data_IF_918519162758
#
_entry.id   IF_918519162758
#
_cell.length_a   1.000
_cell.length_b   1.000
_cell.length_c   1.000
_cell.angle_alpha   90.00
_cell.angle_beta   90.00
_cell.angle_gamma   90.00
#
_symmetry.space_group_name_H-M   'P 1'
#
loop_
_entity.id
_entity.type
_entity.pdbx_description
1 polymer ?
#
# COMPACT_ATOMS: atom_id res chain seq x y z
N UNK A 1 31.83 1.41 43.68
CA UNK A 1 33.47 0.69 43.68
C UNK A 1 33.59 0.25 42.48
N UNK A 2 34.75 0.79 41.85
CA UNK A 2 35.53 1.09 40.81
C UNK A 2 35.77 -0.70 40.34
N UNK A 3 36.20 -0.84 38.97
CA UNK A 3 37.68 -1.51 38.47
C UNK A 3 37.59 -1.10 36.94
N UNK A 4 38.25 -0.55 36.46
CA UNK A 4 39.15 -0.49 35.19
C UNK A 4 40.02 -1.92 35.05
N UNK A 5 40.35 -1.98 33.75
CA UNK A 5 41.70 -2.67 33.40
C UNK A 5 41.25 -2.78 31.97
N UNK A 6 41.97 -1.46 30.87
CA UNK A 6 43.42 -1.10 30.73
C UNK A 6 43.82 -2.35 30.23
N UNK A 7 44.52 -2.51 28.78
CA UNK A 7 45.53 -2.49 27.86
C UNK A 7 46.35 -3.32 27.58
N UNK A 8 47.02 -3.91 26.73
CA UNK A 8 48.52 -3.65 25.81
C UNK A 8 48.25 -3.69 24.58
N UNK A 9 49.08 -3.12 23.71
CA UNK A 9 49.69 -2.70 22.03
C UNK A 9 51.21 -3.97 22.81
N UNK A 10 51.20 -4.41 21.34
CA UNK A 10 52.20 -5.14 21.10
C UNK A 10 52.56 -4.97 19.64
N UNK A 11 53.49 -3.49 19.36
CA UNK A 11 54.36 -3.73 18.31
C UNK A 11 55.57 -4.72 18.03
N UNK A 12 55.70 -5.37 17.16
CA UNK A 12 57.33 -5.25 16.82
C UNK A 12 57.73 -5.01 15.32
N UNK A 13 58.75 -4.96 15.41
CA UNK A 13 59.48 -4.74 14.01
C UNK A 13 60.40 -6.01 13.63
N UNK A 14 60.52 -6.31 12.89
CA UNK A 14 62.30 -6.99 12.01
C UNK A 14 62.50 -6.44 10.70
N UNK A 15 63.52 -5.75 10.67
CA UNK A 15 64.22 -5.50 9.74
C UNK A 15 64.66 -6.77 8.80
N UNK A 16 64.86 -6.59 7.40
CA UNK A 16 65.95 -6.62 6.40
C UNK A 16 66.93 -7.69 5.99
N UNK A 17 66.60 -8.08 4.63
CA UNK A 17 68.33 -9.03 4.23
C UNK A 17 68.09 -8.32 2.73
N UNK A 18 68.41 -7.55 2.03
CA UNK A 18 69.22 -7.82 0.67
C UNK A 18 69.94 -8.76 0.31
N UNK A 19 69.58 -9.23 -1.01
CA UNK A 19 70.44 -10.43 -1.09
C UNK A 19 70.26 -9.70 -2.60
N UNK A 20 71.23 -9.12 -3.40
CA UNK A 20 71.85 -8.80 -5.01
C UNK A 20 71.89 -10.33 -5.75
N UNK A 21 71.16 -9.97 -6.56
CA UNK A 21 71.15 -10.85 -7.83
C UNK A 21 70.88 -10.32 -8.86
N UNK A 22 71.86 -10.22 -9.84
CA UNK A 22 71.87 -9.98 -11.13
C UNK A 22 71.11 -10.59 -11.75
N UNK A 23 70.59 -10.75 -12.58
CA UNK A 23 69.89 -11.19 -14.07
C UNK A 23 69.55 -10.37 -14.85
N UNK A 24 70.18 -11.13 -16.26
CA UNK A 24 69.57 -9.99 -17.40
C UNK A 24 68.28 -9.92 -17.33
N UNK A 25 68.03 -8.24 -18.17
CA UNK A 25 67.11 -7.72 -18.92
C UNK A 25 67.03 -8.50 -20.67
N UNK A 26 65.59 -9.70 -20.51
CA UNK A 26 65.13 -9.71 -21.82
C UNK A 26 64.24 -8.79 -21.58
N UNK A 27 63.82 -7.85 -22.28
CA UNK A 27 62.59 -7.38 -22.61
C UNK A 27 61.52 -8.36 -23.59
N UNK A 28 60.77 -8.88 -22.86
CA UNK A 28 59.62 -8.94 -23.30
C UNK A 28 58.90 -7.95 -22.79
N UNK A 29 58.08 -7.22 -24.29
CA UNK A 29 57.14 -6.88 -24.90
C UNK A 29 55.42 -7.43 -23.89
N UNK A 30 55.36 -6.97 -22.85
CA UNK A 30 53.65 -7.49 -22.07
C UNK A 30 52.90 -6.41 -23.34
N UNK A 31 52.25 -7.10 -24.19
CA UNK A 31 50.95 -7.13 -24.50
C UNK A 31 49.86 -6.76 -23.44
N UNK A 32 50.12 -5.42 -23.03
CA UNK A 32 49.01 -4.75 -22.20
C UNK A 32 47.97 -4.68 -23.02
N UNK A 33 46.89 -5.91 -23.67
CA UNK A 33 45.77 -5.66 -24.05
C UNK A 33 44.79 -6.10 -22.66
N UNK A 34 43.91 -4.95 -21.88
CA UNK A 34 42.84 -5.51 -21.19
C UNK A 34 42.10 -6.55 -21.63
N UNK A 35 42.50 -7.55 -20.66
CA UNK A 35 41.72 -8.74 -20.63
C UNK A 35 40.03 -8.14 -20.65
N UNK A 36 39.00 -8.39 -21.64
CA UNK A 36 38.14 -7.74 -21.96
C UNK A 36 37.06 -8.19 -20.94
N UNK A 37 36.86 -7.40 -19.52
CA UNK A 37 35.40 -7.58 -19.25
C UNK A 37 34.14 -8.79 -19.18
N UNK A 38 33.99 -9.78 -18.61
CA UNK A 38 33.28 -10.21 -18.84
C UNK A 38 31.78 -9.53 -19.03
N UNK A 39 30.81 -9.74 -20.12
CA UNK A 39 29.81 -8.96 -20.19
C UNK A 39 28.92 -9.40 -19.40
N UNK A 40 28.32 -7.81 -18.83
CA UNK A 40 27.36 -7.32 -17.76
C UNK A 40 26.32 -8.37 -17.99
N UNK A 41 25.64 -9.33 -17.05
CA UNK A 41 24.86 -9.90 -17.21
C UNK A 41 23.71 -9.45 -17.79
N UNK A 42 22.76 -9.71 -18.67
CA UNK A 42 21.76 -8.93 -18.95
C UNK A 42 20.25 -8.91 -18.30
N UNK A 43 20.02 -7.99 -17.33
CA UNK A 43 18.87 -7.99 -16.68
C UNK A 43 17.60 -7.88 -17.65
N UNK A 44 16.31 -8.87 -17.04
CA UNK A 44 15.47 -8.85 -17.59
C UNK A 44 14.62 -8.10 -16.36
N UNK A 45 13.41 -7.61 -16.77
CA UNK A 45 12.30 -6.90 -16.55
C UNK A 45 11.15 -7.35 -16.73
N UNK A 46 10.21 -7.51 -15.49
CA UNK A 46 8.65 -7.42 -16.25
C UNK A 46 7.88 -6.15 -15.57
N UNK A 47 7.16 -5.82 -16.16
CA UNK A 47 6.14 -4.62 -15.92
C UNK A 47 4.63 -5.50 -15.02
N UNK A 48 4.88 -5.40 -13.93
CA UNK A 48 3.33 -5.86 -12.82
C UNK A 48 2.53 -4.53 -12.08
N UNK A 49 1.13 -5.14 -12.54
CA UNK A 49 -0.17 -4.39 -11.95
C UNK A 49 -0.41 -4.59 -10.61
N UNK A 50 -0.39 -3.69 -9.81
CA UNK A 50 -1.07 -3.76 -8.52
C UNK A 50 -2.46 -3.17 -8.47
N UNK A 51 -3.79 -3.63 -7.99
CA UNK A 51 -4.83 -2.96 -7.52
C UNK A 51 -4.90 -3.22 -6.63
N UNK A 52 -5.31 -2.13 -5.73
CA UNK A 52 -5.87 -1.94 -4.13
C UNK A 52 -7.47 -1.55 -4.13
N UNK A 53 -8.01 -2.24 -3.18
CA UNK A 53 -9.46 -1.73 -3.43
C UNK A 53 -10.25 -2.03 -1.87
N UNK A 54 -10.94 -1.30 -1.59
CA UNK A 54 -11.83 -1.67 -0.42
C UNK A 54 -13.03 -1.29 -0.94
N UNK A 55 -13.60 -2.84 -1.21
CA UNK A 55 -14.63 -3.46 -1.24
C UNK A 55 -16.40 -3.24 -0.94
N UNK A 56 -16.48 -2.31 0.10
CA UNK A 56 -17.01 -1.72 1.33
C UNK A 56 -18.23 -3.52 1.32
N UNK A 57 -18.03 -3.87 2.36
CA UNK A 57 -18.42 -5.03 2.65
C UNK A 57 -18.96 -5.99 1.52
N UNK A 58 -17.61 -6.39 1.06
CA UNK A 58 -17.86 -7.13 -0.11
C UNK A 58 -18.93 -6.82 -1.54
N UNK A 59 -18.60 -5.92 -2.01
CA UNK A 59 -19.55 -5.21 -2.72
C UNK A 59 -20.73 -5.30 -3.06
N UNK A 60 -21.51 -5.49 -1.32
CA UNK A 60 -23.09 -5.57 -1.47
C UNK A 60 -24.02 -4.59 -0.83
N UNK A 61 -23.46 -3.06 -1.19
CA UNK A 61 -23.98 -1.80 -0.05
C UNK A 61 -25.07 -1.28 -1.50
N UNK A 62 -24.85 -1.47 -2.66
CA UNK A 62 -25.44 -1.20 -3.87
C UNK A 62 -26.09 -2.16 -4.73
N UNK A 63 -26.73 -1.89 -5.75
CA UNK A 63 -27.40 -3.09 -6.58
C UNK A 63 -26.38 -3.16 -7.55
N UNK A 64 -26.26 -4.24 -7.99
CA UNK A 64 -24.74 -5.15 -8.76
C UNK A 64 -24.00 -4.58 -8.82
N UNK A 65 -23.53 -4.38 -7.57
CA UNK A 65 -21.86 -4.01 -7.05
C UNK A 65 -21.10 -4.71 -7.26
N UNK A 66 -21.29 -6.45 -6.77
CA UNK A 66 -20.46 -7.73 -6.93
C UNK A 66 -20.25 -7.97 -8.31
N UNK A 67 -20.96 -7.53 -9.17
CA UNK A 67 -20.91 -7.85 -10.62
C UNK A 67 -19.93 -6.26 -11.63
N UNK A 68 -20.14 -5.30 -10.72
CA UNK A 68 -19.10 -4.24 -10.44
C UNK A 68 -17.71 -4.40 -10.37
N UNK A 69 -17.11 -4.86 -9.08
CA UNK A 69 -15.59 -5.50 -9.37
C UNK A 69 -15.79 -6.41 -9.59
N UNK A 70 -16.56 -7.46 -10.14
CA UNK A 70 -15.80 -8.55 -11.43
C UNK A 70 -15.35 -7.75 -12.63
N UNK A 71 -16.41 -7.16 -12.77
CA UNK A 71 -16.31 -5.30 -14.39
C UNK A 71 -14.69 -4.69 -14.08
N UNK A 72 -14.61 -4.21 -12.72
CA UNK A 72 -13.41 -3.63 -12.58
C UNK A 72 -12.42 -3.88 -12.59
N UNK A 73 -12.08 -4.80 -12.02
CA UNK A 73 -10.98 -5.78 -12.14
C UNK A 73 -10.92 -6.25 -13.43
N UNK A 74 -11.42 -6.88 -14.37
CA UNK A 74 -11.35 -6.99 -15.50
C UNK A 74 -10.71 -6.02 -16.58
N UNK A 75 -11.22 -4.52 -16.38
CA UNK A 75 -11.16 -3.47 -16.79
C UNK A 75 -9.73 -3.04 -16.64
N UNK A 76 -9.25 -2.61 -15.72
CA UNK A 76 -7.88 -2.80 -15.28
C UNK A 76 -6.85 -3.89 -15.15
N UNK A 77 -7.33 -5.01 -15.36
CA UNK A 77 -6.36 -6.17 -15.79
C UNK A 77 -5.09 -6.40 -14.61
N UNK A 78 -5.25 -6.19 -13.37
CA UNK A 78 -4.27 -6.30 -12.93
C UNK A 78 -3.77 -7.33 -12.69
N UNK A 79 -2.27 -7.82 -12.45
CA UNK A 79 -1.29 -9.07 -11.96
C UNK A 79 -2.02 -9.28 -10.41
N UNK A 80 -1.93 -8.49 -9.58
CA UNK A 80 -2.09 -8.62 -8.34
C UNK A 80 -3.32 -7.42 -7.74
N UNK A 81 -4.32 -8.29 -7.31
CA UNK A 81 -5.16 -7.42 -6.59
C UNK A 81 -5.35 -7.65 -5.07
N UNK A 82 -5.64 -6.24 -4.05
CA UNK A 82 -5.15 -6.22 -2.88
C UNK A 82 -6.75 -6.07 -2.22
N UNK A 83 -7.58 -6.59 -1.64
CA UNK A 83 -8.63 -6.02 -1.34
C UNK A 83 -9.03 -5.81 -0.16
N UNK A 84 -9.59 -5.28 0.41
CA UNK A 84 -10.43 -4.88 1.98
C UNK A 84 -12.12 -5.61 1.71
N UNK A 85 -12.21 -5.64 3.40
CA UNK A 85 -14.09 -5.65 3.46
C UNK A 85 -14.72 -6.84 2.54
N UNK A 86 -14.31 -7.40 2.79
CA UNK A 86 -15.02 -8.64 1.84
C UNK A 86 -16.39 -9.39 2.36
N UNK A 87 -16.56 -9.51 3.29
CA UNK A 87 -17.82 -9.52 3.96
C UNK A 87 -18.52 -10.63 3.28
N UNK A 88 -17.75 -11.93 3.09
CA UNK A 88 -18.48 -13.11 2.39
C UNK A 88 -19.60 -13.74 3.15
N UNK A 89 -19.67 -13.48 4.04
CA UNK A 89 -21.06 -13.77 5.31
C UNK A 89 -22.30 -12.52 4.18
N UNK A 90 -22.15 -11.63 4.22
CA UNK A 90 -23.15 -10.75 3.25
C UNK A 90 -23.04 -10.94 1.97
N UNK A 91 -21.82 -11.49 1.03
CA UNK A 91 -22.32 -11.67 -0.09
C UNK A 91 -23.31 -13.61 -0.48
N UNK A 92 -22.89 -14.57 0.67
CA UNK A 92 -23.18 -15.44 0.82
C UNK A 92 -25.29 -15.16 0.95
N UNK A 93 -25.39 -13.97 1.74
CA UNK A 93 -27.12 -13.93 1.65
C UNK A 93 -27.64 -13.42 0.42
N UNK A 94 -26.59 -12.68 -0.37
CA UNK A 94 -27.46 -12.30 -1.50
C UNK A 94 -27.34 -13.11 -2.83
N UNK A 95 -26.47 -14.23 -2.57
CA UNK A 95 -25.77 -14.79 -3.62
C UNK A 95 -25.50 -16.70 -3.02
N UNK A 96 -26.96 -16.77 -2.86
CA UNK A 96 -27.28 -18.26 -2.25
C UNK A 96 -26.20 -19.32 -2.37
N UNK A 97 -25.78 -19.55 -3.52
CA UNK A 97 -25.34 -20.61 -4.06
C UNK A 97 -23.47 -20.48 -4.34
N UNK A 98 -23.41 -19.80 -3.48
CA UNK A 98 -21.88 -19.85 -3.06
C UNK A 98 -21.49 -20.63 -2.03
N UNK A 99 -20.00 -21.32 -2.54
CA UNK A 99 -19.02 -21.93 -2.41
C UNK A 99 -18.58 -21.70 -0.99
N UNK A 100 -18.28 -20.57 -0.45
CA UNK A 100 -17.75 -20.02 0.98
C UNK A 100 -16.51 -19.11 0.57
N UNK A 101 -15.25 -19.08 -0.01
CA UNK A 101 -14.40 -18.32 0.21
C UNK A 101 -14.73 -17.35 -1.11
N UNK A 102 -15.01 -16.08 -0.18
CA UNK A 102 -14.76 -14.67 -1.16
C UNK A 102 -14.19 -14.45 -2.15
N UNK A 103 -12.61 -14.44 -2.14
CA UNK A 103 -12.16 -14.66 -3.37
C UNK A 103 -11.84 -16.08 -4.39
N UNK A 104 -12.21 -16.95 -3.54
CA UNK A 104 -12.52 -18.35 -4.82
C UNK A 104 -13.59 -17.89 -5.94
N UNK A 105 -14.72 -17.39 -5.56
CA UNK A 105 -16.06 -17.01 -5.96
C UNK A 105 -15.53 -15.83 -7.04
N UNK A 106 -14.61 -15.10 -6.47
CA UNK A 106 -14.37 -13.61 -7.37
C UNK A 106 -13.27 -14.38 -8.41
N UNK A 107 -12.40 -14.96 -8.39
CA UNK A 107 -11.46 -15.96 -9.21
C UNK A 107 -12.38 -16.77 -10.60
N UNK A 108 -13.79 -17.06 -9.89
CA UNK A 108 -14.93 -18.57 -10.75
C UNK A 108 -15.52 -17.36 -11.33
N UNK A 109 -16.36 -15.81 -10.72
CA UNK A 109 -16.54 -14.84 -11.69
C UNK A 109 -15.88 -13.98 -12.70
N UNK A 110 -14.34 -14.32 -12.76
CA UNK A 110 -13.72 -13.43 -13.58
C UNK A 110 -13.33 -14.29 -14.54
N UNK A 111 -13.00 -15.57 -14.31
CA UNK A 111 -12.95 -16.64 -15.35
C UNK A 111 -14.10 -17.05 -16.27
N UNK A 112 -14.86 -17.22 -15.26
CA UNK A 112 -16.40 -17.10 -16.28
C UNK A 112 -17.09 -16.36 -17.72
N UNK A 113 -16.98 -15.36 -16.54
CA UNK A 113 -17.79 -13.85 -17.20
C UNK A 113 -16.58 -12.96 -18.30
N UNK A 114 -15.16 -13.07 -18.00
CA UNK A 114 -13.97 -12.46 -18.58
C UNK A 114 -12.94 -13.22 -19.41
N UNK A 115 -13.09 -14.61 -19.21
CA UNK A 115 -11.91 -15.68 -19.42
C UNK A 115 -10.48 -14.79 -18.85
N UNK A 116 -10.61 -14.50 -17.86
CA UNK A 116 -9.53 -14.17 -16.63
C UNK A 116 -9.41 -15.31 -15.60
N UNK A 117 -8.22 -16.00 -15.43
CA UNK A 117 -7.65 -16.64 -14.37
C UNK A 117 -6.86 -16.35 -13.51
N UNK A 118 -7.33 -16.34 -12.20
CA UNK A 118 -6.59 -15.79 -11.11
C UNK A 118 -6.66 -16.93 -10.10
N UNK A 119 -5.95 -16.94 -9.38
CA UNK A 119 -5.71 -17.68 -7.66
C UNK A 119 -6.25 -16.57 -6.87
N UNK A 120 -6.98 -17.27 -5.59
CA UNK A 120 -7.26 -16.48 -4.80
C UNK A 120 -7.20 -17.09 -3.29
N UNK A 121 -6.82 -16.35 -2.11
CA UNK A 121 -6.88 -16.18 -0.75
C UNK A 121 -7.45 -15.10 0.24
N UNK A 122 -8.37 -15.53 0.82
CA UNK A 122 -8.33 -14.16 1.92
C UNK A 122 -8.77 -15.22 3.37
N UNK A 123 -8.55 -13.71 4.30
CA UNK A 123 -8.94 -14.33 5.58
C UNK A 123 -10.67 -13.72 6.11
N UNK A 124 -10.89 -14.76 6.27
CA UNK A 124 -12.37 -14.54 6.91
C UNK A 124 -13.02 -13.45 5.71
N UNK A 125 -13.93 -12.55 6.57
CA UNK A 125 -14.64 -11.68 5.69
C UNK A 125 -13.92 -10.09 5.94
N UNK A 126 -12.73 -10.43 6.03
CA UNK A 126 -11.69 -9.11 6.06
C UNK A 126 -10.57 -8.37 4.98
N UNK A 127 -9.99 -8.96 4.86
CA UNK A 127 -8.86 -9.01 3.41
C UNK A 127 -8.49 -10.00 2.16
N UNK A 128 -8.11 -9.65 1.33
CA UNK A 128 -8.17 -11.12 0.22
C UNK A 128 -6.79 -10.51 -0.53
N UNK A 129 -6.37 -11.50 -1.28
CA UNK A 129 -5.59 -11.25 -2.71
C UNK A 129 -5.99 -12.17 -3.58
N UNK A 130 -6.04 -11.25 -5.20
CA UNK A 130 -5.92 -12.19 -5.98
C UNK A 130 -4.35 -12.14 -6.90
N UNK A 131 -4.19 -13.36 -7.69
CA UNK A 131 -2.99 -13.15 -8.12
C UNK A 131 -3.27 -14.43 -9.52
N UNK A 132 -2.50 -13.16 -10.83
CA UNK A 132 -2.31 -14.29 -12.07
C UNK A 132 -1.34 -15.16 -11.71
N UNK A 133 -0.40 -15.14 -10.86
CA UNK A 133 0.66 -16.04 -10.87
C UNK A 133 -0.18 -17.08 -9.36
N UNK A 134 0.52 -18.43 -9.55
CA UNK A 134 0.39 -19.01 -8.76
C UNK A 134 0.66 -18.54 -6.94
N UNK A 135 -0.32 -18.86 -6.24
CA UNK A 135 0.39 -18.60 -4.72
C UNK A 135 1.05 -19.80 -3.75
N UNK A 136 2.37 -19.52 -3.84
CA UNK A 136 3.04 -20.56 -3.40
C UNK A 136 2.93 -20.29 -1.28
N UNK A 137 2.89 -19.42 -0.76
CA UNK A 137 2.76 -19.36 0.28
C UNK A 137 1.10 -18.52 1.04
N UNK A 138 0.65 -18.30 2.20
CA UNK A 138 0.11 -17.93 2.86
C UNK A 138 -0.25 -17.90 3.84
N UNK A 139 -0.20 -16.44 4.58
CA UNK A 139 -0.15 -16.19 6.26
C UNK A 139 -0.81 -15.29 6.68
N UNK A 140 -1.73 -15.33 7.97
CA UNK A 140 -2.17 -14.09 8.34
C UNK A 140 -1.63 -13.65 9.20
N UNK A 141 -0.87 -12.15 9.24
CA UNK A 141 -0.23 -11.87 10.38
C UNK A 141 -1.10 -11.64 11.46
N UNK A 142 -0.17 -11.72 12.86
CA UNK A 142 -1.23 -11.97 14.39
C UNK A 142 -1.38 -10.09 14.69
N UNK A 143 -1.90 -9.54 13.63
CA UNK A 143 -2.11 -8.20 14.27
C UNK A 143 -2.78 -7.92 15.45
N UNK A 144 -3.21 -6.49 16.22
CA UNK A 144 -3.93 -6.65 17.29
C UNK A 144 -5.39 -6.27 16.40
N UNK A 145 -6.40 -6.48 17.51
CA UNK A 145 -7.86 -6.51 17.18
C UNK A 145 -8.63 -5.29 16.26
N UNK A 146 -9.06 -5.96 15.59
CA UNK A 146 -9.77 -4.63 14.73
C UNK A 146 -8.74 -4.57 13.21
N UNK A 147 -7.37 -4.81 13.39
CA UNK A 147 -6.94 -5.21 12.13
C UNK A 147 -6.10 -6.13 11.90
N UNK A 148 -6.62 -5.95 10.66
CA UNK A 148 -6.47 -7.28 9.35
C UNK A 148 -5.51 -7.20 8.24
N UNK A 149 -4.47 -8.06 8.15
CA UNK A 149 -3.42 -8.24 7.47
C UNK A 149 -3.08 -9.76 7.29
N UNK A 150 -3.10 -9.79 5.80
CA UNK A 150 -2.61 -11.31 4.68
C UNK A 150 -1.39 -10.96 4.32
N UNK A 151 -0.05 -11.73 3.97
CA UNK A 151 0.62 -12.27 3.51
C UNK A 151 0.62 -13.35 2.20
N UNK A 152 0.97 -13.03 0.99
CA UNK A 152 0.67 -14.23 -0.14
C UNK A 152 2.40 -14.38 -0.64
N UNK A 153 2.87 -14.71 -0.92
CA UNK A 153 4.37 -14.87 -2.00
C UNK A 153 3.75 -15.59 -3.20
N UNK A 154 3.87 -15.11 -4.51
CA UNK A 154 4.21 -15.75 -5.61
C UNK A 154 5.15 -15.75 -6.40
N UNK A 155 6.06 -16.17 -7.65
CA UNK A 155 6.98 -16.12 -8.00
C UNK A 155 6.53 -15.68 -9.67
N UNK A 156 7.26 -14.72 -9.89
CA UNK A 156 6.86 -13.91 -11.20
C UNK A 156 8.62 -13.87 -11.57
N UNK A 157 8.52 -15.04 -13.13
CA UNK A 157 9.67 -15.41 -13.91
C UNK A 157 10.87 -15.91 -12.84
N UNK A 158 10.56 -16.71 -11.48
CA UNK A 158 12.04 -16.83 -10.85
C UNK A 158 12.76 -15.95 -9.71
N UNK A 159 11.54 -14.82 -9.78
CA UNK A 159 11.45 -13.95 -9.01
C UNK A 159 10.55 -13.87 -7.34
N UNK A 160 10.70 -14.05 -6.00
CA UNK A 160 9.91 -14.40 -5.56
C UNK A 160 9.43 -12.57 -5.06
N UNK A 161 7.82 -13.14 -4.67
CA UNK A 161 7.54 -11.49 -4.22
C UNK A 161 6.50 -11.49 -3.29
N UNK A 162 6.69 -10.86 -2.14
CA UNK A 162 5.49 -10.70 -1.20
C UNK A 162 4.53 -9.82 -1.03
N UNK A 163 3.51 -9.90 -1.15
CA UNK A 163 2.12 -9.03 -1.23
C UNK A 163 1.07 -9.41 -0.23
N UNK A 164 1.36 -7.76 0.69
CA UNK A 164 0.44 -7.63 1.72
C UNK A 164 -0.47 -6.96 1.37
N UNK A 165 -2.18 -7.52 1.70
CA UNK A 165 -3.42 -6.89 1.82
C UNK A 165 -3.48 -6.64 2.88
N UNK A 166 -3.78 -5.14 3.46
CA UNK A 166 -4.25 -4.46 5.10
C UNK A 166 -5.56 -3.86 4.64
N UNK A 167 -6.47 -4.03 5.89
CA UNK A 167 -7.27 -3.14 6.72
C UNK A 167 -7.35 -2.75 7.87
N UNK A 168 -6.99 -1.68 8.47
CA UNK A 168 -6.32 -1.54 9.84
C UNK A 168 -7.84 -1.19 10.45
N UNK A 169 -7.61 -0.76 11.86
CA UNK A 169 -8.72 -0.10 12.15
C UNK A 169 -9.51 1.20 11.89
N UNK A 170 -10.80 0.64 11.74
CA UNK A 170 -11.54 2.25 11.18
C UNK A 170 -11.80 2.88 12.65
N UNK A 171 -11.92 2.69 13.81
CA UNK A 171 -11.93 3.43 15.28
C UNK A 171 -10.94 4.49 15.52
N UNK A 172 -10.95 5.14 15.97
CA UNK A 172 -9.90 6.24 16.53
C UNK A 172 -10.01 7.21 15.00
N UNK A 173 -10.73 7.58 13.95
CA UNK A 173 -10.18 8.51 12.55
C UNK A 173 -10.46 9.85 13.23
N UNK A 174 -9.03 9.76 13.50
CA UNK A 174 -8.85 11.38 14.59
C UNK A 174 -9.01 12.08 13.35
N UNK A 175 -8.28 12.26 11.64
CA UNK A 175 -8.97 13.09 10.82
C UNK A 175 -10.22 13.99 11.15
N UNK A 176 -10.82 13.54 11.88
CA UNK A 176 -12.72 13.74 11.58
C UNK A 176 -12.51 15.04 12.96
N UNK A 177 -11.37 14.67 13.53
CA UNK A 177 -11.57 15.98 15.41
C UNK A 177 -11.04 17.34 14.59
N UNK A 178 -10.74 17.57 14.02
CA UNK A 178 -10.25 19.03 13.18
C UNK A 178 -11.52 19.64 12.50
N UNK A 179 -12.36 18.65 12.10
CA UNK A 179 -13.49 18.79 11.28
C UNK A 179 -14.52 19.03 12.00
N UNK A 180 -14.46 18.78 12.97
CA UNK A 180 -15.50 19.02 14.24
C UNK A 180 -16.58 17.59 14.77
N UNK A 181 -16.16 16.43 14.39
CA UNK A 181 -16.61 15.35 14.95
C UNK A 181 -15.32 14.50 15.29
N UNK A 182 -16.24 13.52 16.09
CA UNK A 182 -15.44 12.67 17.09
C UNK A 182 -15.38 11.65 16.02
N UNK A 183 -13.71 10.84 16.93
CA UNK A 183 -12.99 9.89 15.74
C UNK A 183 -14.10 8.38 15.83
N UNK A 184 -15.21 8.47 15.88
CA UNK A 184 -15.94 6.98 15.86
C UNK A 184 -16.53 5.96 16.41
N UNK A 185 -16.75 5.25 16.80
CA UNK A 185 -17.93 4.57 15.95
C UNK A 185 -19.32 5.47 15.30
N UNK A 186 -19.35 6.49 16.57
CA UNK A 186 -20.88 7.19 16.33
C UNK A 186 -20.89 8.28 15.46
N UNK A 187 -19.55 8.89 15.09
CA UNK A 187 -19.29 10.16 14.54
C UNK A 187 -20.05 11.26 14.82
N UNK A 188 -20.57 11.38 16.14
CA UNK A 188 -20.89 12.50 16.69
C UNK A 188 -20.23 13.90 16.20
N UNK A 189 -21.41 14.77 16.00
CA UNK A 189 -20.80 16.03 16.22
C UNK A 189 -20.07 16.66 17.04
N UNK A 190 -18.91 17.24 17.26
CA UNK A 190 -18.26 18.01 18.46
C UNK A 190 -19.17 19.37 18.49
N UNK A 191 -19.08 20.09 19.65
CA UNK A 191 -19.18 21.69 20.07
C UNK A 191 -18.18 22.40 19.58
N UNK A 192 -17.66 21.74 18.85
CA UNK A 192 -16.21 22.98 18.49
C UNK A 192 -15.15 21.60 17.44
N UNK A 193 -14.66 22.42 16.45
CA UNK A 193 -13.20 21.38 16.22
C UNK A 193 -12.13 21.62 16.92
N UNK A 194 -11.59 20.14 17.44
CA UNK A 194 -10.22 19.86 17.51
C UNK A 194 -9.00 19.98 17.05
N UNK A 195 -8.44 21.10 16.83
CA UNK A 195 -7.14 21.33 16.35
C UNK A 195 -5.92 21.38 16.68
N UNK A 196 -5.95 21.28 18.43
CA UNK A 196 -4.76 20.57 19.16
C UNK A 196 -3.81 19.37 18.70
N UNK A 197 -3.10 19.63 17.79
CA UNK A 197 -1.88 18.19 17.21
C UNK A 197 -1.88 17.08 18.10
N UNK A 198 -1.46 17.41 19.30
CA UNK A 198 -0.98 16.23 20.22
C UNK A 198 -2.29 15.85 21.12
N UNK A 199 -3.46 16.22 20.90
CA UNK A 199 -4.82 15.43 21.31
C UNK A 199 -5.07 15.01 20.26
N UNK A 200 -5.27 15.20 18.69
CA UNK A 200 -5.37 14.33 17.53
C UNK A 200 -4.73 13.50 17.77
N UNK A 201 -3.25 13.20 17.79
CA UNK A 201 -2.48 12.15 17.25
C UNK A 201 -2.64 11.36 18.62
N UNK A 202 -2.72 11.75 19.79
CA UNK A 202 -3.33 11.09 21.18
C UNK A 202 -4.52 10.10 20.89
N UNK A 203 -5.51 10.80 20.17
CA UNK A 203 -5.95 9.76 20.01
C UNK A 203 -6.02 9.10 18.99
N UNK A 204 -5.60 9.27 17.74
CA UNK A 204 -4.79 8.20 16.47
C UNK A 204 -4.31 7.06 16.67
N UNK A 205 -3.64 6.78 18.46
CA UNK A 205 -2.93 5.97 18.68
C UNK A 205 -3.57 5.40 19.60
N UNK A 206 -5.01 5.23 19.43
CA UNK A 206 -5.91 4.46 20.36
C UNK A 206 -6.41 3.32 19.71
N UNK A 207 -6.17 3.62 17.83
CA UNK A 207 -6.50 2.80 17.13
C UNK A 207 -5.70 1.35 17.31
N UNK A 208 -4.72 1.26 17.59
CA UNK A 208 -3.86 0.29 17.59
C UNK A 208 -3.33 -0.34 15.90
N UNK A 209 -3.49 0.67 15.08
CA UNK A 209 -2.91 0.95 13.49
C UNK A 209 -1.44 1.09 13.83
N UNK A 210 -0.42 1.62 14.26
CA UNK A 210 0.92 1.82 14.67
C UNK A 210 1.43 0.68 15.21
N UNK A 211 0.87 -0.28 15.91
CA UNK A 211 0.73 -1.56 16.48
C UNK A 211 1.10 -2.70 15.01
N UNK A 212 0.00 -2.58 14.39
CA UNK A 212 0.36 -3.60 13.06
C UNK A 212 0.89 -3.38 12.68
N UNK A 213 1.41 -1.63 12.09
CA UNK A 213 1.89 -1.74 10.90
C UNK A 213 3.90 -2.21 11.28
N UNK A 214 4.01 -1.74 13.11
CA UNK A 214 5.46 -2.33 13.62
C UNK A 214 4.86 -4.16 13.15
N UNK A 215 4.27 -4.80 13.27
CA UNK A 215 4.15 -6.22 12.98
C UNK A 215 4.25 -6.28 11.58
N UNK A 216 3.72 -5.25 10.79
CA UNK A 216 4.04 -5.80 9.08
C UNK A 216 5.59 -5.29 9.09
N UNK A 217 6.27 -4.53 9.43
CA UNK A 217 7.76 -3.96 9.59
C UNK A 217 8.55 -4.86 9.46
N UNK A 218 8.31 -6.03 10.85
CA UNK A 218 9.44 -6.85 11.06
C UNK A 218 8.91 -7.85 10.18
N UNK A 219 7.63 -8.62 10.00
CA UNK A 219 7.26 -9.59 9.34
C UNK A 219 8.05 -9.02 7.73
N UNK A 220 7.89 -7.90 6.97
CA UNK A 220 8.69 -7.42 5.90
C UNK A 220 9.90 -7.84 5.67
N UNK A 221 10.39 -6.80 6.33
CA UNK A 221 12.35 -6.99 6.97
C UNK A 221 12.64 -8.78 6.84
N UNK A 222 11.33 -9.47 7.47
CA UNK A 222 12.20 -10.79 6.87
C UNK A 222 12.00 -11.46 5.54
N UNK A 223 11.17 -10.57 5.09
CA UNK A 223 10.37 -11.23 3.50
C UNK A 223 11.97 -10.63 2.89
N UNK A 224 12.14 -9.55 3.05
CA UNK A 224 13.34 -8.57 2.08
C UNK A 224 14.74 -9.36 2.02
N UNK A 225 14.84 -9.99 3.46
CA UNK A 225 16.39 -10.49 4.24
C UNK A 225 16.18 -11.80 3.21
N UNK A 226 15.26 -12.45 2.76
CA UNK A 226 14.96 -14.00 1.48
C UNK A 226 15.18 -13.50 0.21
N UNK A 227 15.57 -12.03 -0.07
CA UNK A 227 15.78 -11.38 -1.19
C UNK A 227 14.15 -11.35 -2.43
N UNK A 228 12.80 -11.37 -1.01
CA UNK A 228 11.81 -11.09 -1.71
C UNK A 228 11.58 -9.71 -2.02
N UNK A 229 10.81 -9.36 -3.20
CA UNK A 229 10.38 -8.11 -3.48
C UNK A 229 9.22 -8.12 -2.32
N UNK A 230 8.97 -6.35 -1.56
CA UNK A 230 7.67 -7.11 -1.14
C UNK A 230 6.66 -5.36 -1.59
N UNK A 231 5.41 -6.00 -1.53
CA UNK A 231 4.36 -4.41 -2.05
C UNK A 231 3.62 -4.90 -0.61
N UNK A 232 2.95 -3.95 -0.53
CA UNK A 232 1.57 -4.01 0.73
C UNK A 232 0.79 -2.63 0.27
N UNK A 233 -0.24 -2.82 0.31
CA UNK A 233 -1.55 -2.25 -0.09
C UNK A 233 -2.76 -2.55 0.53
N UNK A 234 -3.83 -1.40 0.98
CA UNK A 234 -4.60 -1.46 2.02
C UNK A 234 -5.26 -0.39 2.25
N UNK A 235 -6.84 -0.28 2.73
CA UNK A 235 -7.36 0.65 3.47
C UNK A 235 -6.72 1.10 4.95
N UNK A 236 -6.35 1.94 4.92
CA UNK A 236 -5.36 2.34 6.60
C UNK A 236 -6.01 2.87 7.34
N UNK A 237 -7.51 3.39 7.15
CA UNK A 237 -8.10 4.22 8.08
C UNK A 237 -7.53 5.06 8.71
N UNK A 238 -6.55 5.69 8.00
CA UNK A 238 -5.73 7.23 8.69
C UNK A 238 -5.08 7.41 7.44
N UNK A 239 -5.16 8.85 7.22
CA UNK A 239 -4.47 9.86 6.02
C UNK A 239 -2.76 9.41 6.26
N UNK A 240 -2.19 9.51 4.98
CA UNK A 240 -1.04 10.18 5.01
C UNK A 240 -0.04 11.54 4.93
N UNK A 241 0.88 11.22 5.99
CA UNK A 241 1.69 12.27 6.56
C UNK A 241 1.80 13.57 5.52
N UNK A 242 1.77 13.09 4.38
CA UNK A 242 2.38 13.86 2.97
C UNK A 242 1.13 14.40 2.73
N UNK A 243 -0.15 14.08 3.06
CA UNK A 243 -1.21 15.06 2.50
C UNK A 243 -1.66 16.13 3.62
N UNK A 244 -1.26 16.00 4.77
CA UNK A 244 -1.73 17.06 6.14
C UNK A 244 -0.68 17.61 6.26
N UNK A 245 -0.06 18.44 5.23
CA UNK A 245 1.26 19.60 5.33
C UNK A 245 0.72 20.54 5.26
N UNK A 246 2.02 21.51 5.59
CA UNK A 246 1.80 22.95 5.84
C UNK A 246 1.07 24.01 4.78
N UNK A 247 1.18 23.08 3.82
CA UNK A 247 0.11 23.86 2.37
C UNK A 247 -1.14 23.17 2.18
N UNK A 248 -1.33 22.14 2.59
CA UNK A 248 -2.79 21.79 2.92
C UNK A 248 -3.55 22.01 3.81
N UNK A 249 -2.96 22.45 5.00
CA UNK A 249 -3.23 22.65 6.07
C UNK A 249 -5.13 23.83 6.61
N UNK A 250 -5.08 24.28 5.52
CA UNK A 250 -6.29 25.52 5.71
C UNK A 250 -7.31 24.90 4.04
N UNK A 251 -6.77 23.80 3.41
CA UNK A 251 -7.48 23.04 2.45
C UNK A 251 -8.29 21.59 3.35
N UNK A 252 -9.34 21.21 2.51
CA UNK A 252 -10.03 20.26 2.74
C UNK A 252 -10.86 20.07 4.48
N UNK A 253 -11.05 21.12 4.83
CA UNK A 253 -11.34 21.57 6.37
C UNK A 253 -10.14 20.47 7.56
N UNK A 254 -8.98 21.08 7.20
CA UNK A 254 -7.99 20.85 8.20
C UNK A 254 -7.97 21.53 9.16
N UNK A 255 -8.31 22.99 8.79
CA UNK A 255 -8.32 23.83 10.27
C UNK A 255 -7.30 23.77 10.88
N UNK A 256 -6.47 24.19 9.89
CA UNK A 256 -4.51 24.46 10.38
C UNK A 256 -3.98 23.37 10.93
N UNK A 257 -4.39 22.32 11.16
CA UNK A 257 -3.55 21.05 11.79
C UNK A 257 -2.93 20.50 10.40
N UNK A 258 -1.51 20.14 11.15
CA UNK A 258 -0.22 19.55 10.08
C UNK A 258 -0.52 18.27 11.05
N UNK A 259 -0.24 17.40 10.27
CA UNK A 259 -0.43 16.02 11.42
C UNK A 259 0.39 14.84 10.28
N UNK A 260 1.31 13.96 11.40
CA UNK A 260 2.70 13.47 10.92
C UNK A 260 1.79 11.97 11.52
N UNK A 261 1.14 11.67 10.58
CA UNK A 261 0.18 10.42 11.07
C UNK A 261 1.58 9.30 10.75
N UNK A 262 0.91 8.30 12.12
CA UNK A 262 1.77 7.52 12.21
C UNK A 262 2.58 6.45 11.06
N UNK A 263 1.39 5.79 10.95
CA UNK A 263 1.55 4.69 9.74
C UNK A 263 2.76 5.47 8.57
N UNK A 264 2.07 5.81 7.67
CA UNK A 264 2.56 6.75 6.67
C UNK A 264 4.32 6.95 7.21
N UNK A 265 4.01 7.55 8.58
CA UNK A 265 5.53 8.21 9.18
C UNK A 265 6.18 6.84 9.19
N UNK A 266 6.13 6.32 9.40
CA UNK A 266 6.71 4.56 9.94
C UNK A 266 7.13 3.59 8.66
N UNK A 267 6.10 3.48 7.65
CA UNK A 267 6.79 3.25 6.46
C UNK A 267 7.80 3.81 6.11
N UNK A 268 7.65 5.11 5.97
CA UNK A 268 8.40 6.00 5.06
C UNK A 268 9.86 5.96 5.80
N UNK A 269 9.82 6.27 7.28
CA UNK A 269 11.20 5.84 7.66
C UNK A 269 11.78 4.15 8.08
N UNK A 270 11.02 3.37 7.57
CA UNK A 270 11.54 2.29 6.99
C UNK A 270 12.22 1.96 5.44
N UNK A 271 11.74 3.31 4.62
CA UNK A 271 11.87 3.03 3.83
C UNK A 271 11.51 2.93 2.22
N UNK A 272 9.91 2.41 2.47
CA UNK A 272 8.79 2.33 2.28
C UNK A 272 8.19 3.51 1.25
N UNK A 273 7.70 3.66 0.36
CA UNK A 273 7.64 4.68 -0.46
C UNK A 273 6.05 4.12 -0.84
N UNK A 274 5.16 5.61 -0.84
CA UNK A 274 4.15 5.58 -1.30
C UNK A 274 3.64 5.88 -2.52
N UNK A 275 3.40 4.81 -3.41
CA UNK A 275 3.51 5.00 -5.18
C UNK A 275 2.50 6.50 -5.59
N UNK A 276 1.48 6.70 -4.93
CA UNK A 276 0.82 7.89 -5.89
C UNK A 276 2.07 9.04 -4.83
N UNK A 277 2.01 9.89 -3.99
CA UNK A 277 2.86 10.61 -3.63
C UNK A 277 4.65 10.79 -4.16
N UNK A 278 5.10 9.28 -4.94
CA UNK A 278 6.13 9.25 -5.52
C UNK A 278 5.60 9.89 -7.12
N UNK A 279 4.61 9.51 -7.42
CA UNK A 279 4.49 10.05 -9.00
C UNK A 279 3.99 11.57 -8.78
N UNK A 280 3.18 11.61 -7.72
CA UNK A 280 2.60 12.83 -7.73
C UNK A 280 2.34 13.57 -6.14
N UNK A 281 3.96 14.80 -6.07
CA UNK A 281 4.64 15.01 -4.66
C UNK A 281 3.31 16.13 -4.52
N UNK A 282 2.83 16.91 -5.22
CA UNK A 282 2.12 18.15 -4.67
C UNK A 282 0.97 17.51 -4.49
N UNK A 283 0.36 17.50 -2.58
CA UNK A 283 -1.26 17.09 -2.22
C UNK A 283 -2.43 18.04 -2.77
N UNK A 284 -1.79 19.38 -2.92
CA UNK A 284 -2.39 20.56 -3.07
C UNK A 284 -3.53 20.27 -4.63
N UNK A 285 -2.33 20.20 -5.59
CA UNK A 285 -2.98 19.84 -6.80
C UNK A 285 -3.20 18.49 -7.34
N UNK A 286 -2.43 17.56 -6.54
CA UNK A 286 -3.42 15.50 -6.80
C UNK A 286 -3.42 15.25 -5.35
N UNK A 287 -4.42 15.54 -4.75
CA UNK A 287 -4.71 15.28 -3.03
C UNK A 287 -4.59 13.74 -3.43
N UNK A 288 -4.99 12.57 -4.75
CA UNK A 288 -5.34 11.40 -4.30
C UNK A 288 -6.44 10.83 -3.85
N UNK A 289 -7.45 11.71 -3.32
CA UNK A 289 -8.60 11.31 -2.58
C UNK A 289 -9.08 10.17 -3.03
N UNK A 290 -9.10 8.83 -2.01
CA UNK A 290 -9.82 7.76 -2.41
C UNK A 290 -11.30 7.17 -1.65
N UNK A 291 -11.49 8.53 -0.75
CA UNK A 291 -12.66 8.17 0.32
C UNK A 291 -13.18 9.83 0.98
N UNK A 292 -14.39 10.06 0.69
CA UNK A 292 -15.38 8.92 -0.31
C UNK A 292 -15.30 9.32 -1.23
N UNK A 293 -16.16 8.44 -2.12
CA UNK A 293 -16.06 8.09 -3.49
C UNK A 293 -17.67 8.36 -4.06
N UNK A 294 -17.76 9.33 -5.22
CA UNK A 294 -19.27 9.34 -5.45
C UNK A 294 -19.65 8.24 -6.18
N UNK A 295 -20.39 7.18 -5.32
CA UNK A 295 -21.05 6.05 -6.04
C UNK A 295 -22.87 6.68 -6.12
N UNK A 296 -22.48 6.69 -7.29
CA UNK A 296 -24.02 7.16 -7.52
C UNK A 296 -25.43 6.11 -7.27
N UNK A 297 -24.96 4.72 -7.08
CA UNK A 297 -26.27 3.68 -6.76
C UNK A 297 -26.37 4.03 -5.12
N UNK A 298 -25.23 4.63 -4.74
CA UNK A 298 -25.95 4.89 -3.02
C UNK A 298 -26.39 5.91 -2.56
N UNK A 299 -26.93 6.36 -1.34
CA UNK A 299 -27.54 7.44 -0.60
C UNK A 299 -26.38 7.81 -0.39
N UNK A 300 -26.47 9.53 0.03
CA UNK A 300 -25.56 10.47 0.34
C UNK A 300 -25.22 10.09 1.64
N UNK A 301 -26.33 9.68 2.53
CA UNK A 301 -26.18 9.20 3.82
C UNK A 301 -25.57 8.32 4.39
N UNK A 302 -24.95 7.56 3.38
CA UNK A 302 -24.28 6.00 2.98
C UNK A 302 -22.61 6.48 3.07
N UNK A 303 -22.44 7.69 2.48
CA UNK A 303 -21.46 8.15 1.82
C UNK A 303 -20.71 9.37 2.14
N UNK A 304 -21.65 9.95 3.65
CA UNK A 304 -21.16 11.14 4.75
C UNK A 304 -21.26 10.39 5.76
N UNK A 305 -19.89 11.28 6.61
CA UNK A 305 -19.91 11.06 8.17
C UNK A 305 -19.73 12.44 8.78
N UNK A 306 -19.25 13.52 7.85
CA UNK A 306 -18.94 14.75 8.75
C UNK A 306 -19.75 15.83 7.33
N UNK A 307 -20.82 15.65 7.25
CA UNK A 307 -21.53 16.46 6.02
C UNK A 307 -21.39 17.93 6.22
N UNK A 308 -20.94 18.73 7.24
CA UNK A 308 -20.94 20.18 7.08
C UNK A 308 -19.06 20.23 7.12
N UNK A 309 -18.34 19.51 6.56
CA UNK A 309 -16.78 19.87 6.24
C UNK A 309 -16.43 19.15 4.97
N UNK A 310 -15.27 19.25 4.39
CA UNK A 310 -15.10 18.44 3.67
C UNK A 310 -14.27 17.19 3.98
N UNK A 311 -14.53 16.07 4.17
CA UNK A 311 -13.80 14.85 4.65
C UNK A 311 -13.24 13.67 3.69
N UNK A 312 -12.93 14.73 2.73
CA UNK A 312 -12.38 13.95 1.65
C UNK A 312 -11.11 13.53 2.29
N UNK A 313 -10.06 12.22 2.08
CA UNK A 313 -9.13 11.93 2.63
C UNK A 313 -8.45 10.60 1.63
N UNK A 314 -7.36 10.57 1.47
CA UNK A 314 -6.81 9.45 1.29
C UNK A 314 -5.80 8.49 2.21
N UNK A 315 -7.05 7.71 2.20
CA UNK A 315 -6.64 6.29 3.33
C UNK A 315 -6.22 4.97 2.44
N UNK A 316 -6.37 4.77 1.31
CA UNK A 316 -6.21 3.77 0.31
C UNK A 316 -4.73 3.64 -0.14
N UNK A 317 -4.21 2.64 -0.34
CA UNK A 317 -2.18 3.18 -0.30
C UNK A 317 -1.88 1.81 -1.30
N UNK A 318 -0.76 1.90 -2.21
CA UNK A 318 0.44 1.04 -2.02
C UNK A 318 1.41 1.31 -2.17
N UNK A 319 2.40 0.66 -1.11
CA UNK A 319 3.87 0.79 -0.93
C UNK A 319 4.41 -0.30 -1.39
N UNK A 320 5.64 0.13 -1.99
CA UNK A 320 7.43 -0.91 -2.08
C UNK A 320 8.37 -0.29 -1.29
N UNK A 321 9.18 -1.60 -1.39
CA UNK A 321 10.23 -0.57 -0.57
C UNK A 321 11.48 -0.24 -1.13
N UNK A 322 11.67 1.02 -1.56
CA UNK A 322 12.91 1.77 -2.52
C UNK A 322 14.22 1.00 -2.26
N UNK A 323 14.82 0.17 -1.45
CA UNK A 323 15.91 -0.52 -1.21
C UNK A 323 16.18 -2.21 -2.33
N UNK A 324 14.84 -2.22 -2.83
CA UNK A 324 14.19 -3.40 -3.96
C UNK A 324 14.71 -3.47 -5.22
N UNK A 325 15.03 -3.72 -5.91
CA UNK A 325 15.12 -4.03 -7.77
C UNK A 325 13.62 -3.47 -8.21
N UNK A 326 13.17 -2.86 -7.59
CA UNK A 326 11.69 -1.97 -8.44
C UNK A 326 11.74 -0.78 -9.08
N UNK A 327 11.19 -0.29 -10.16
CA UNK A 327 11.10 0.99 -10.52
C UNK A 327 9.65 1.03 -10.53
N UNK A 328 9.04 2.38 -10.38
CA UNK A 328 7.54 2.74 -10.07
C UNK A 328 7.49 2.96 -11.53
N UNK A 329 6.55 2.67 -12.86
CA UNK A 329 6.41 3.42 -13.70
C UNK A 329 5.31 4.17 -13.77
N UNK A 330 3.88 3.50 -13.33
CA UNK A 330 2.62 4.37 -13.05
C UNK A 330 2.03 4.31 -11.40
N UNK A 331 1.45 5.24 -11.30
CA UNK A 331 0.51 5.12 -10.13
C UNK A 331 -1.04 5.88 -10.58
N UNK A 332 -2.12 5.49 -10.31
CA UNK A 332 -3.26 5.77 -11.44
C UNK A 332 -4.55 5.40 -10.17
N UNK A 333 -5.64 6.13 -9.93
CA UNK A 333 -6.57 6.03 -9.69
C UNK A 333 -7.72 5.40 -10.53
N UNK A 334 -8.47 4.30 -9.77
CA UNK A 334 -9.58 3.50 -9.88
C UNK A 334 -10.74 3.87 -10.02
N UNK A 335 -11.57 4.43 -10.30
CA UNK A 335 -13.04 4.53 -9.59
C UNK A 335 -13.87 5.88 -10.23
N UNK A 336 -15.27 6.64 -9.71
CA UNK A 336 -15.42 7.74 -10.36
C UNK A 336 -14.79 9.10 -9.62
N UNK A 337 -14.61 9.81 -10.85
CA UNK A 337 -13.80 11.40 -10.69
C UNK A 337 -14.45 12.34 -9.36
N UNK A 338 -15.60 11.86 -9.18
CA UNK A 338 -16.57 12.73 -8.44
C UNK A 338 -16.17 12.22 -6.69
N UNK A 339 -16.46 12.85 -5.27
CA UNK A 339 -16.31 12.55 -4.37
C UNK A 339 -17.62 13.33 -3.22
N UNK A 340 -17.52 12.73 -2.46
CA UNK A 340 -18.52 13.59 -1.49
C UNK A 340 -17.92 14.57 -0.78
N UNK A 341 -18.01 15.63 -0.40
CA UNK A 341 -18.07 16.35 0.32
C UNK A 341 -19.20 17.40 0.74
N UNK A 342 -18.75 17.91 1.56
CA UNK A 342 -20.14 19.22 2.28
C UNK A 342 -21.31 18.59 2.20
N UNK A 343 -21.54 17.52 2.40
CA UNK A 343 -22.71 16.35 2.58
C UNK A 343 -23.33 16.38 1.40
N UNK A 344 -22.60 17.06 0.04
CA UNK A 344 -22.84 16.80 -1.37
C UNK A 344 -21.92 15.84 -2.39
N UNK A 345 -22.86 15.83 -3.19
CA UNK A 345 -22.16 14.81 -4.53
C UNK A 345 -21.26 16.05 -5.36
N UNK A 346 -19.74 16.37 -5.21
CA UNK A 346 -18.84 17.02 -6.11
C UNK A 346 -18.20 16.76 -6.87
N UNK A 347 -18.29 17.34 -8.04
CA UNK A 347 -17.01 16.84 -9.25
C UNK A 347 -15.40 17.35 -8.43
N UNK A 348 -14.65 16.36 -9.79
CA UNK A 348 -13.42 16.17 -9.57
C UNK A 348 -12.95 17.98 -9.62
N UNK A 349 -12.33 18.65 -8.00
CA UNK A 349 -11.70 20.06 -8.67
C UNK A 349 -10.02 19.88 -8.10
N UNK A 350 -9.35 18.78 -8.92
CA UNK A 350 -8.14 18.87 -8.55
C UNK A 350 -7.46 18.44 -10.23
N UNK A 351 -6.24 18.24 -9.92
CA UNK A 351 -5.92 17.70 -11.46
C UNK A 351 -5.63 16.35 -11.20
N UNK A 352 -5.88 15.35 -10.62
CA UNK A 352 -6.69 14.14 -10.67
C UNK A 352 -6.72 13.38 -11.69
N UNK A 353 -6.51 12.32 -12.04
CA UNK A 353 -7.11 11.82 -13.30
C UNK A 353 -7.24 10.22 -13.09
N UNK A 354 -8.39 9.78 -13.28
CA UNK A 354 -9.03 8.45 -12.99
C UNK A 354 -9.76 7.95 -13.92
N UNK A 355 -9.30 6.10 -13.80
CA UNK A 355 -9.58 5.41 -14.72
C UNK A 355 -10.88 5.21 -14.47
N UNK A 356 -12.67 5.63 -14.87
CA UNK A 356 -14.03 5.63 -14.90
C UNK A 356 -14.00 4.44 -14.75
N UNK A 357 -14.88 3.55 -13.83
CA UNK A 357 -15.72 2.20 -14.56
C UNK A 357 -16.89 2.95 -15.44
N UNK A 358 -16.90 1.43 -16.21
CA UNK A 358 -17.60 1.29 -17.37
C UNK A 358 -18.75 0.72 -17.20
N UNK A 359 -19.13 0.35 -15.65
CA UNK A 359 -20.43 -0.03 -14.87
C UNK A 359 -20.71 0.15 -13.70
N UNK A 360 -21.46 -0.27 -12.98
CA UNK A 360 -21.73 -0.47 -11.63
C UNK A 360 -20.17 0.16 -10.77
N UNK A 361 -20.36 1.49 -10.47
CA UNK A 361 -19.27 1.22 -9.02
C UNK A 361 -19.48 0.46 -7.79
N UNK A 362 -18.48 -0.60 -7.19
CA UNK A 362 -18.64 -1.35 -6.37
C UNK A 362 -19.16 -1.19 -4.78
N UNK A 363 -18.38 0.25 -4.72
CA UNK A 363 -17.61 0.66 -3.27
C UNK A 363 -18.26 2.55 -3.16
N UNK A 364 -17.67 2.33 -1.97
CA UNK A 364 -17.88 4.16 -1.06
C UNK A 364 -16.18 4.52 -1.35
N UNK A 365 -15.14 3.93 -2.07
CA UNK A 365 -13.67 4.23 -2.28
C UNK A 365 -13.69 4.29 -3.39
N UNK A 366 -12.45 5.01 -3.47
CA UNK A 366 -11.58 4.66 -4.86
C UNK A 366 -10.28 3.86 -4.91
N UNK A 367 -9.70 3.15 -5.72
CA UNK A 367 -9.16 2.29 -6.03
C UNK A 367 -7.28 2.75 -6.69
N UNK A 368 -6.22 1.95 -5.94
CA UNK A 368 -5.00 2.50 -6.29
C UNK A 368 -4.58 1.25 -7.55
N UNK A 369 -4.58 1.79 -8.41
CA UNK A 369 -3.58 0.93 -9.54
C UNK A 369 -2.18 1.46 -9.69
N UNK A 370 -1.52 0.75 -9.50
CA UNK A 370 0.02 0.73 -9.64
C UNK A 370 0.77 0.19 -10.68
N UNK A 371 2.19 0.40 -11.15
CA UNK A 371 2.34 -0.20 -12.01
C UNK A 371 3.86 -0.33 -12.15
N UNK A 372 4.48 -1.39 -11.42
CA UNK A 372 5.81 -1.50 -11.28
C UNK A 372 6.60 -2.63 -12.14
N UNK A 373 7.87 -1.92 -12.63
CA UNK A 373 8.90 -2.42 -13.47
C UNK A 373 9.49 -3.54 -12.37
N UNK A 374 10.08 -4.61 -12.05
CA UNK A 374 9.97 -5.34 -11.38
C UNK A 374 11.62 -6.33 -12.14
N UNK A 375 12.60 -6.03 -11.35
CA UNK A 375 13.67 -7.17 -12.45
C UNK A 375 13.14 -8.46 -11.62
N UNK A 376 13.29 -9.60 -12.68
CA UNK A 376 13.34 -10.87 -12.80
C UNK A 376 14.36 -11.87 -13.31
N UNK A 377 14.47 -13.07 -12.71
CA UNK A 377 15.39 -13.79 -13.13
C UNK A 377 15.36 -14.38 -15.01
N UNK A 378 16.25 -14.38 -15.09
CA UNK A 378 16.18 -15.17 -16.92
C UNK A 378 15.32 -16.44 -17.06
#
# INVERSE_FOLDING_TARGET
MKREHLFKRSCLNAALMMLFGCCSIACSKEDNNPTPEPPKPVEVYQDLKVFQLNTWFGATQVNNAYNGLVDVISQVDPDVVLLCELRNDLLLKKIPDGDGEYTHRLCQSLKTKHKKDYYGKNHGTFVGVLSKYEIKSFKVLPTPTDNYMIKVTVEVRGQEMTFYSAHLDYKHYACYLPRGYNSGPDWSKLPNPITDNERIMKDNRLSTRDEAMEMFLDDAQGEMNKGRIVVLGGDFNEPSDLDWQANTKDLYSHNGVVANWDCSVMLRKAGFVDTYREKFPNPVTHPGFTFPADNKDANIGQLSFCPEYDERDRIDFVYYNKSQPVELLKAELVGPSGSIYFGKRGANDSKDTFIEPTGTWPTDHKGNLTTLKVRVKK
#
